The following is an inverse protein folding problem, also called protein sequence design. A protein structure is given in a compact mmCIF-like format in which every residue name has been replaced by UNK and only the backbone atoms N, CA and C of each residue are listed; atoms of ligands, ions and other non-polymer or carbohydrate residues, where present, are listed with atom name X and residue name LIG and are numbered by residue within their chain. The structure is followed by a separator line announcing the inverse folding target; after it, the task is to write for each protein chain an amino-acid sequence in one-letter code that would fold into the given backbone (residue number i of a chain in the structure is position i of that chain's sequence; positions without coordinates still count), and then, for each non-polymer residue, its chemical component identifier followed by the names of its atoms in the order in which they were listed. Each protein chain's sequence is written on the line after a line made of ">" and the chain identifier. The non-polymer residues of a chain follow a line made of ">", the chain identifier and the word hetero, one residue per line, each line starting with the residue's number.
data_IF_712219308757
#
_entry.id   IF_712219308757
#
_cell.length_a   1.000
_cell.length_b   1.000
_cell.length_c   1.000
_cell.angle_alpha   90.00
_cell.angle_beta   90.00
_cell.angle_gamma   90.00
#
_symmetry.space_group_name_H-M   'P 1'
#
loop_
_entity.id
_entity.type
_entity.pdbx_description
1 polymer ?
#
# COMPACT_ATOMS: atom_id res chain seq x y z
N UNK A 1 -59.88 -3.56 12.22
CA UNK A 1 -59.54 -3.06 12.32
C UNK A 1 -58.64 -3.03 12.46
N UNK A 2 -57.37 -3.37 12.39
CA UNK A 2 -56.64 -3.69 12.99
C UNK A 2 -55.65 -3.88 12.09
N UNK A 3 -55.64 -3.83 11.22
CA UNK A 3 -54.94 -5.32 10.21
C UNK A 3 -53.93 -4.23 10.38
N UNK A 4 -53.65 -3.32 9.80
CA UNK A 4 -53.24 -2.80 9.19
C UNK A 4 -51.96 -2.81 9.56
N UNK A 5 -51.05 -3.13 10.25
CA UNK A 5 -50.29 -3.64 10.87
C UNK A 5 -49.12 -3.95 9.93
N UNK A 6 -49.53 -4.86 9.43
CA UNK A 6 -48.98 -5.64 9.37
C UNK A 6 -47.76 -5.65 8.52
N UNK A 7 -47.73 -4.54 7.97
CA UNK A 7 -47.02 -4.41 6.69
C UNK A 7 -45.88 -4.14 7.30
N UNK A 8 -45.59 -4.09 7.39
CA UNK A 8 -44.21 -3.40 7.91
C UNK A 8 -43.00 -3.92 7.54
N UNK A 9 -42.87 -4.05 7.89
CA UNK A 9 -41.88 -4.71 8.02
C UNK A 9 -40.99 -5.75 7.04
N UNK A 10 -41.38 -5.76 6.83
CA UNK A 10 -40.81 -5.63 5.53
C UNK A 10 -39.10 -5.15 5.40
N UNK A 11 -38.91 -4.54 4.80
CA UNK A 11 -37.94 -4.45 4.75
C UNK A 11 -36.59 -4.64 4.89
N UNK A 12 -36.32 -4.38 5.16
CA UNK A 12 -35.40 -4.60 5.55
C UNK A 12 -34.50 -5.25 5.16
N UNK A 13 -33.97 -5.11 4.47
CA UNK A 13 -32.72 -5.54 4.25
C UNK A 13 -31.75 -5.47 3.47
N UNK A 14 -31.57 -5.24 3.65
CA UNK A 14 -30.72 -5.14 3.44
C UNK A 14 -29.58 -5.53 3.35
N UNK A 15 -29.46 -5.45 3.00
CA UNK A 15 -28.29 -5.80 2.61
C UNK A 15 -27.29 -5.43 2.16
N UNK A 16 -27.28 -5.65 2.32
CA UNK A 16 -25.93 -5.90 2.30
C UNK A 16 -25.04 -5.98 2.06
N UNK A 17 -24.74 -5.94 2.61
CA UNK A 17 -23.78 -6.17 2.19
C UNK A 17 -22.68 -6.56 1.61
N UNK A 18 -22.56 -6.51 1.39
CA UNK A 18 -21.69 -6.82 0.79
C UNK A 18 -20.71 -6.74 1.04
N UNK A 19 -19.92 -6.74 1.27
CA UNK A 19 -19.10 -7.35 1.52
C UNK A 19 -18.21 -7.16 0.65
N UNK A 20 -17.83 -6.20 0.37
CA UNK A 20 -16.87 -6.81 -0.68
C UNK A 20 -15.50 -6.91 -0.28
N UNK A 21 -15.01 -7.68 -0.42
CA UNK A 21 -14.22 -7.54 0.06
C UNK A 21 -12.98 -7.76 -1.08
N UNK A 22 -12.35 -6.66 -1.47
CA UNK A 22 -11.79 -6.24 -2.69
C UNK A 22 -10.61 -7.11 -1.75
N UNK A 23 -9.71 -7.39 -2.95
CA UNK A 23 -8.36 -8.16 -2.61
C UNK A 23 -7.62 -6.88 -2.50
N UNK A 24 -6.99 -7.24 -1.67
CA UNK A 24 -6.14 -5.97 -1.41
C UNK A 24 -4.94 -6.02 -2.51
N UNK A 25 -4.76 -6.58 -3.11
CA UNK A 25 -4.14 -6.59 -4.10
C UNK A 25 -3.01 -5.61 -4.68
N UNK A 26 -2.71 -5.30 -4.75
CA UNK A 26 -2.57 -4.03 -5.57
C UNK A 26 -2.60 -2.79 -5.48
N UNK A 27 -2.51 -2.20 -4.41
CA UNK A 27 -3.08 -1.11 -4.79
C UNK A 27 -1.84 -0.21 -4.57
N UNK A 28 -1.34 0.55 -5.42
CA UNK A 28 -0.54 1.55 -5.48
C UNK A 28 -0.28 2.53 -3.90
N UNK A 29 0.18 2.78 -3.49
CA UNK A 29 -0.08 3.87 -2.28
C UNK A 29 0.45 5.17 -3.11
N UNK A 30 -0.94 5.79 -2.98
CA UNK A 30 -0.56 7.42 -3.31
C UNK A 30 -0.43 8.57 -2.17
N UNK A 31 0.41 9.52 -2.59
CA UNK A 31 0.23 10.34 -1.59
C UNK A 31 0.12 11.39 -1.85
N UNK A 32 -0.01 12.99 -1.46
CA UNK A 32 -0.80 13.72 -1.68
C UNK A 32 0.47 14.84 -1.97
N UNK A 33 1.63 14.86 -1.59
CA UNK A 33 2.90 15.28 -2.41
C UNK A 33 3.55 14.69 -3.59
N UNK A 34 3.31 13.29 -3.40
CA UNK A 34 4.16 12.70 -4.56
C UNK A 34 3.40 12.30 -5.39
N UNK A 35 1.99 11.79 -5.21
CA UNK A 35 1.34 11.09 -6.40
C UNK A 35 1.44 9.55 -6.16
N UNK A 36 0.93 9.12 -6.66
CA UNK A 36 0.96 7.19 -6.66
C UNK A 36 2.04 6.50 -7.34
N UNK A 37 2.38 5.62 -6.55
CA UNK A 37 4.05 5.07 -6.53
C UNK A 37 4.33 4.31 -7.83
N UNK A 38 3.02 3.96 -8.41
CA UNK A 38 2.98 3.07 -9.84
C UNK A 38 2.55 3.80 -11.03
N UNK A 39 2.10 5.04 -10.77
CA UNK A 39 2.01 5.95 -11.86
C UNK A 39 2.51 7.65 -12.09
N UNK A 40 3.26 7.95 -10.89
CA UNK A 40 4.25 9.14 -10.84
C UNK A 40 5.51 9.27 -10.13
N UNK A 41 6.24 9.63 -11.19
CA UNK A 41 7.89 9.94 -10.47
C UNK A 41 7.71 10.26 -10.04
N UNK A 42 8.45 10.28 -8.10
CA UNK A 42 8.74 10.62 -7.81
C UNK A 42 9.88 11.89 -7.66
N UNK A 43 9.92 12.97 -6.94
CA UNK A 43 11.08 13.73 -7.30
C UNK A 43 12.21 13.88 -6.07
N UNK A 44 13.47 13.70 -6.26
CA UNK A 44 14.47 13.73 -5.18
C UNK A 44 14.44 14.96 -4.20
N UNK A 45 14.15 15.96 -4.47
CA UNK A 45 14.42 16.86 -3.54
C UNK A 45 12.94 16.62 -3.33
N UNK A 46 11.80 16.76 -3.35
CA UNK A 46 10.60 16.10 -2.35
C UNK A 46 10.60 15.23 -1.21
N UNK A 47 11.79 14.05 -1.76
CA UNK A 47 12.21 13.13 -0.78
C UNK A 47 12.84 13.50 0.51
N UNK A 48 13.92 14.36 -0.13
CA UNK A 48 14.91 14.88 1.28
C UNK A 48 14.53 15.79 1.80
N UNK A 49 13.51 16.57 1.07
CA UNK A 49 12.71 17.99 2.00
C UNK A 49 11.51 17.11 2.99
N UNK A 50 10.76 16.42 3.08
CA UNK A 50 9.38 15.87 3.90
C UNK A 50 10.11 14.94 4.65
N UNK A 51 9.94 13.77 3.92
CA UNK A 51 9.81 12.85 4.76
C UNK A 51 11.26 12.44 6.24
N UNK A 52 10.23 11.67 6.97
CA UNK A 52 11.35 11.25 7.18
C UNK A 52 12.02 9.92 7.11
N UNK A 53 13.49 9.16 8.04
CA UNK A 53 13.63 7.50 7.54
C UNK A 53 12.40 6.58 7.80
N UNK A 54 11.52 6.88 8.43
CA UNK A 54 10.75 5.74 9.08
C UNK A 54 9.89 5.74 7.49
N UNK A 55 9.30 7.27 7.51
CA UNK A 55 8.32 7.35 6.56
C UNK A 55 8.75 7.18 4.79
N UNK A 56 10.21 7.25 4.47
CA UNK A 56 10.94 6.59 3.47
C UNK A 56 11.03 5.42 2.94
N UNK A 57 11.47 4.68 4.40
CA UNK A 57 11.28 2.93 4.88
C UNK A 57 9.65 2.55 4.29
N UNK A 58 8.87 2.84 5.09
CA UNK A 58 7.65 2.73 4.40
C UNK A 58 7.52 2.77 3.17
N UNK A 59 7.71 4.38 2.72
CA UNK A 59 7.13 4.21 1.41
C UNK A 59 7.73 3.27 0.28
N UNK A 60 9.54 3.04 0.18
CA UNK A 60 9.91 2.13 -0.40
C UNK A 60 9.36 0.52 -0.23
N UNK A 61 8.98 -0.23 0.73
CA UNK A 61 8.66 -1.12 0.87
C UNK A 61 6.79 -1.21 0.98
N UNK A 62 6.84 -0.50 1.03
CA UNK A 62 5.46 -0.24 0.22
C UNK A 62 5.38 -0.51 -1.36
N UNK A 63 5.89 -0.41 -1.89
CA UNK A 63 6.01 -0.94 -3.57
C UNK A 63 6.04 -2.22 -3.34
N UNK A 64 7.17 -3.06 -3.02
CA UNK A 64 7.36 -4.37 -2.62
C UNK A 64 5.67 -4.89 -2.25
N UNK A 65 5.60 -4.59 -1.15
CA UNK A 65 4.33 -4.72 -0.68
C UNK A 65 3.30 -5.02 -0.98
N UNK A 66 2.31 -4.03 -2.38
CA UNK A 66 1.86 -3.95 -2.71
C UNK A 66 1.80 -5.22 -4.27
N UNK A 67 2.84 -5.79 -4.26
CA UNK A 67 2.97 -6.54 -5.70
C UNK A 67 3.28 -8.48 -4.73
N UNK A 68 3.07 -8.38 -3.68
CA UNK A 68 2.91 -9.50 -2.91
C UNK A 68 4.46 -9.98 -1.96
N UNK A 69 5.45 -9.44 -1.92
CA UNK A 69 6.64 -9.31 -1.53
C UNK A 69 6.60 -10.38 -0.51
N UNK A 70 7.07 -11.29 0.15
CA UNK A 70 7.25 -12.09 1.25
C UNK A 70 8.73 -10.94 2.06
N UNK A 71 8.40 -10.20 2.99
CA UNK A 71 9.51 -9.90 3.57
C UNK A 71 10.18 -10.88 4.29
N UNK A 72 11.84 -10.07 4.53
CA UNK A 72 12.55 -11.08 5.38
C UNK A 72 13.17 -11.06 6.41
N UNK A 73 12.75 -9.72 6.90
CA UNK A 73 13.78 -8.93 7.76
C UNK A 73 12.25 -8.57 9.06
N UNK A 74 13.05 -8.99 10.53
CA UNK A 74 11.94 -8.58 11.41
C UNK A 74 11.28 -7.72 11.60
N UNK A 75 12.05 -6.71 10.98
CA UNK A 75 11.39 -4.99 10.83
C UNK A 75 10.14 -4.93 9.84
N UNK A 76 10.75 -5.15 8.66
CA UNK A 76 9.22 -5.43 7.85
C UNK A 76 8.32 -6.28 8.11
N UNK A 77 8.28 -7.48 8.69
CA UNK A 77 7.19 -8.18 8.67
C UNK A 77 6.90 -7.84 10.09
N UNK A 78 7.32 -6.77 11.17
CA UNK A 78 6.69 -6.27 11.87
C UNK A 78 5.66 -5.11 11.30
N UNK A 79 5.97 -4.16 10.28
CA UNK A 79 5.75 -3.62 9.58
C UNK A 79 4.01 -3.55 8.77
N UNK A 80 4.47 -4.64 8.12
CA UNK A 80 3.55 -4.86 7.24
C UNK A 80 3.01 -6.63 6.77
N UNK A 81 3.49 -7.21 7.49
CA UNK A 81 3.06 -8.42 7.60
C UNK A 81 3.31 -9.23 6.26
N UNK A 82 3.05 -10.70 6.46
CA UNK A 82 3.48 -11.29 5.18
C UNK A 82 2.43 -11.82 4.70
N UNK A 83 0.99 -11.93 5.31
CA UNK A 83 -0.13 -12.06 5.02
C UNK A 83 -0.10 -11.91 3.85
N UNK A 84 -0.89 -13.25 3.06
CA UNK A 84 -1.04 -13.31 1.44
C UNK A 84 0.37 -13.00 0.95
N UNK A 85 1.86 -12.76 1.06
CA UNK A 85 2.68 -12.71 -0.21
C UNK A 85 2.63 -14.01 -0.75
N UNK A 86 3.32 -13.81 -1.91
CA UNK A 86 3.78 -15.03 -2.61
C UNK A 86 4.96 -15.09 -3.63
N UNK A 87 5.75 -14.08 -2.71
CA UNK A 87 7.09 -13.88 -3.96
C UNK A 87 8.12 -13.56 -3.11
N UNK A 88 8.83 -14.60 -3.18
CA UNK A 88 10.20 -14.31 -2.23
C UNK A 88 11.61 -13.75 -2.84
N UNK A 89 11.79 -12.98 -4.17
CA UNK A 89 12.98 -12.70 -4.76
C UNK A 89 12.13 -11.19 -5.24
N UNK A 90 12.75 -10.41 -4.61
CA UNK A 90 12.76 -8.90 -5.07
C UNK A 90 12.59 -9.19 -6.81
N UNK A 91 13.50 -9.59 -7.55
CA UNK A 91 13.55 -9.18 -8.65
C UNK A 91 12.29 -9.92 -9.72
N UNK A 92 11.53 -10.78 -9.15
CA UNK A 92 10.38 -10.95 -9.97
C UNK A 92 9.06 -10.53 -9.49
N UNK A 93 9.16 -9.54 -8.56
CA UNK A 93 7.96 -8.77 -8.49
C UNK A 93 7.28 -8.13 -9.72
N UNK A 94 7.44 -8.22 -11.03
CA UNK A 94 6.97 -7.18 -11.79
C UNK A 94 6.77 -5.75 -11.64
N UNK A 95 7.71 -5.27 -11.00
CA UNK A 95 7.58 -3.74 -10.70
C UNK A 95 7.04 -2.81 -12.39
N UNK A 96 6.57 -2.17 -12.64
CA UNK A 96 6.83 -1.41 -13.94
C UNK A 96 7.93 -0.68 -13.69
N UNK A 97 8.29 0.27 -15.14
CA UNK A 97 9.71 1.31 -14.77
C UNK A 97 9.29 2.64 -13.82
N UNK A 98 8.19 2.78 -13.23
CA UNK A 98 8.01 4.14 -12.58
C UNK A 98 7.46 3.46 -10.97
N UNK A 99 8.05 2.18 -10.54
CA UNK A 99 7.75 1.61 -9.49
C UNK A 99 8.90 1.52 -9.37
N UNK A 100 10.02 1.23 -9.98
CA UNK A 100 11.46 0.86 -9.81
C UNK A 100 12.46 2.06 -9.93
N UNK A 101 12.05 3.06 -10.27
CA UNK A 101 12.50 4.12 -10.53
C UNK A 101 12.42 4.87 -8.96
N UNK A 102 11.15 5.15 -8.59
CA UNK A 102 10.57 5.48 -7.37
C UNK A 102 11.29 4.67 -6.00
N UNK A 103 10.99 3.17 -6.29
CA UNK A 103 11.67 2.73 -5.18
C UNK A 103 13.90 2.66 -5.22
N UNK A 104 14.16 2.94 -6.42
CA UNK A 104 15.84 3.03 -6.57
C UNK A 104 15.70 4.56 -5.76
N UNK A 105 15.04 5.86 -6.22
CA UNK A 105 15.08 7.39 -5.84
C UNK A 105 14.87 7.16 -4.31
N UNK A 106 14.06 6.56 -3.90
CA UNK A 106 13.61 6.48 -2.05
C UNK A 106 15.08 5.86 -1.62
N UNK A 107 14.69 4.74 -2.20
CA UNK A 107 16.94 4.19 -1.27
C UNK A 107 17.90 5.22 -1.66
N UNK A 108 17.92 6.33 -2.39
CA UNK A 108 18.78 7.40 -2.35
C UNK A 108 18.58 8.56 -1.26
N UNK A 109 17.32 8.44 -1.51
CA UNK A 109 17.01 9.95 -0.61
C UNK A 109 17.65 9.10 0.91
N UNK A 110 16.93 7.98 1.30
CA UNK A 110 17.43 7.18 2.43
C UNK A 110 19.17 7.48 2.90
N UNK A 111 20.17 7.13 1.82
CA UNK A 111 21.31 7.10 1.52
C UNK A 111 21.59 8.37 2.01
N UNK A 112 21.09 9.70 1.06
CA UNK A 112 21.77 10.82 1.53
C UNK A 112 21.31 11.36 2.58
N UNK A 113 20.34 10.80 3.42
CA UNK A 113 19.96 11.81 4.80
C UNK A 113 20.70 10.50 5.89
N UNK A 114 21.12 9.95 5.29
CA UNK A 114 21.65 8.95 6.36
C UNK A 114 21.12 8.37 6.83
N UNK A 115 19.71 7.52 6.54
CA UNK A 115 19.15 6.44 7.08
C UNK A 115 19.58 4.96 7.45
N UNK A 116 19.21 4.41 8.88
CA UNK A 116 19.42 3.09 8.94
C UNK A 116 19.33 2.52 8.02
N UNK A 117 19.54 1.29 8.14
CA UNK A 117 19.50 0.07 6.95
C UNK A 117 18.91 -1.07 7.59
#
# INVERSE_FOLDING_TARGET
>A
MSQVFRRALLGAIAAAAVGVLTPHSAFADCYDVFGCSDGNAFKLNDLLDGPNCEFLYTMRNGVYRAHGYCFKTAKAIATFGNEGCSIDNADNLGLNSIERGNAALIARAETIKGCPR
#
